data_IF_375067446054
#
_entry.id   IF_375067446054
#
_cell.length_a   1.000
_cell.length_b   1.000
_cell.length_c   1.000
_cell.angle_alpha   90.00
_cell.angle_beta   90.00
_cell.angle_gamma   90.00
#
_symmetry.space_group_name_H-M   'P 1'
#
loop_
_entity.id
_entity.type
_entity.pdbx_description
1 polymer ?
#
# COMPACT_ATOMS: atom_id res chain seq x y z
N UNK A 1 3.63 31.77 -25.56
CA UNK A 1 4.11 29.69 -26.27
C UNK A 1 3.11 29.10 -26.59
N UNK A 2 3.55 28.20 -26.87
CA UNK A 2 2.01 27.33 -27.87
C UNK A 2 0.95 26.79 -27.33
N UNK A 3 1.55 26.41 -25.92
CA UNK A 3 0.91 26.35 -24.56
C UNK A 3 -0.19 27.24 -23.97
N UNK A 4 0.36 28.52 -23.78
CA UNK A 4 -0.84 29.49 -23.32
C UNK A 4 -1.56 29.24 -24.72
N UNK A 5 -0.98 29.50 -25.36
CA UNK A 5 -2.57 29.41 -26.55
C UNK A 5 -3.27 28.65 -27.02
N UNK A 6 -3.21 27.45 -26.50
CA UNK A 6 -3.86 26.29 -26.30
C UNK A 6 -4.74 25.93 -25.50
N UNK A 7 -4.21 26.40 -23.56
CA UNK A 7 -4.73 26.06 -22.65
C UNK A 7 -5.66 27.15 -22.18
N UNK A 8 -5.23 28.68 -22.57
CA UNK A 8 -5.93 29.86 -21.82
C UNK A 8 -6.95 30.31 -22.60
N UNK A 9 -7.60 29.67 -23.77
CA UNK A 9 -8.72 29.95 -24.50
C UNK A 9 -9.53 28.65 -24.91
N UNK A 10 -10.08 27.77 -23.63
CA UNK A 10 -10.40 26.80 -23.89
C UNK A 10 -11.50 26.92 -22.66
N UNK A 11 -12.64 26.47 -23.26
CA UNK A 11 -14.06 26.55 -22.57
C UNK A 11 -14.06 25.17 -21.18
N UNK A 12 -13.32 24.13 -21.22
CA UNK A 12 -13.10 23.41 -20.43
C UNK A 12 -12.03 22.90 -19.94
N UNK A 13 -11.48 23.19 -18.93
CA UNK A 13 -9.90 22.46 -18.66
C UNK A 13 -10.34 21.24 -17.48
N UNK A 14 -9.81 20.59 -17.88
CA UNK A 14 -9.58 19.00 -16.86
C UNK A 14 -8.45 18.72 -16.64
N UNK A 15 -7.46 18.82 -15.39
CA UNK A 15 -6.51 18.32 -15.35
C UNK A 15 -6.45 17.41 -14.08
N UNK A 16 -6.19 15.65 -14.76
CA UNK A 16 -6.19 14.63 -13.84
C UNK A 16 -4.47 15.11 -12.85
N UNK A 17 -4.81 14.52 -11.65
CA UNK A 17 -3.50 14.14 -10.96
C UNK A 17 -2.17 15.62 -10.65
N UNK A 18 -3.08 16.40 -10.15
CA UNK A 18 -2.71 18.14 -10.09
C UNK A 18 -1.56 17.82 -9.27
N UNK A 19 -1.58 16.86 -8.36
CA UNK A 19 0.05 17.07 -7.35
C UNK A 19 1.29 16.52 -8.26
N UNK A 20 1.06 15.86 -9.22
CA UNK A 20 2.68 15.86 -9.68
C UNK A 20 2.93 16.88 -10.09
N UNK A 21 2.51 18.35 -10.28
CA UNK A 21 3.29 19.77 -10.23
C UNK A 21 4.17 19.75 -8.96
N UNK A 22 3.99 19.44 -7.89
CA UNK A 22 4.30 19.54 -6.67
C UNK A 22 6.12 19.54 -6.57
N UNK A 23 6.44 20.93 -6.10
CA UNK A 23 7.93 21.22 -6.27
C UNK A 23 8.20 21.34 -7.65
N UNK A 24 7.64 21.88 -8.65
CA UNK A 24 7.64 21.92 -10.30
C UNK A 24 7.86 23.90 -10.13
N UNK A 25 8.14 24.44 -9.40
CA UNK A 25 7.96 26.03 -9.50
C UNK A 25 7.95 26.70 -10.68
N UNK A 26 8.56 26.38 -11.86
CA UNK A 26 8.33 27.01 -13.27
C UNK A 26 7.00 26.25 -13.83
N UNK A 27 6.53 25.38 -13.36
CA UNK A 27 5.34 24.53 -13.91
C UNK A 27 4.27 25.03 -12.91
N UNK A 28 4.09 25.26 -11.50
CA UNK A 28 3.31 25.42 -10.41
C UNK A 28 2.94 27.43 -11.05
N UNK A 29 4.18 27.98 -11.40
CA UNK A 29 3.90 29.63 -12.01
C UNK A 29 3.20 29.31 -13.55
N UNK A 30 3.39 28.96 -14.66
CA UNK A 30 3.09 28.70 -15.77
C UNK A 30 0.89 28.07 -15.53
N UNK A 31 1.01 27.20 -14.63
CA UNK A 31 -0.62 26.82 -14.20
C UNK A 31 -1.12 27.90 -13.43
N UNK A 32 -0.72 28.89 -12.66
CA UNK A 32 -1.25 29.63 -11.74
C UNK A 32 -1.73 30.63 -12.49
N UNK A 33 -0.87 31.32 -13.43
CA UNK A 33 -1.29 32.12 -14.73
C UNK A 33 -2.58 31.95 -15.57
N UNK A 34 -2.72 30.38 -16.02
CA UNK A 34 -3.80 29.64 -16.67
C UNK A 34 -4.67 29.82 -15.99
N UNK A 35 -4.62 29.28 -14.58
CA UNK A 35 -5.82 28.90 -14.17
C UNK A 35 -6.24 30.63 -13.59
N UNK A 36 -5.87 31.53 -13.34
CA UNK A 36 -6.32 32.88 -13.43
C UNK A 36 -7.15 33.11 -14.69
N UNK A 37 -6.27 32.91 -16.11
CA UNK A 37 -6.72 33.75 -16.89
C UNK A 37 -9.09 32.63 -17.36
N UNK A 38 -8.23 31.76 -17.16
CA UNK A 38 -10.06 30.66 -17.80
C UNK A 38 -10.49 30.96 -16.38
N UNK A 39 -10.40 31.42 -14.68
CA UNK A 39 -10.68 31.63 -14.05
C UNK A 39 -11.91 32.96 -14.17
N UNK A 40 -10.87 34.29 -14.80
CA UNK A 40 -11.63 35.67 -14.93
C UNK A 40 -12.19 35.37 -15.89
N UNK A 41 -11.87 34.33 -16.95
CA UNK A 41 -12.95 34.63 -18.14
C UNK A 41 -14.49 33.91 -17.92
N UNK A 42 -14.37 32.71 -16.72
CA UNK A 42 -15.37 32.04 -16.33
C UNK A 42 -15.67 30.96 -17.03
N UNK A 43 -14.51 30.45 -17.53
CA UNK A 43 -14.25 29.24 -17.88
C UNK A 43 -14.39 28.05 -16.69
N UNK A 44 -14.82 26.83 -16.80
CA UNK A 44 -14.95 25.79 -16.34
C UNK A 44 -13.89 24.73 -15.95
N UNK A 45 -13.22 24.85 -14.61
CA UNK A 45 -11.89 24.37 -14.37
C UNK A 45 -12.12 23.30 -13.69
N UNK A 46 -11.65 21.64 -13.83
CA UNK A 46 -11.80 20.98 -13.35
C UNK A 46 -10.45 20.48 -12.64
N UNK A 47 -10.36 20.23 -11.30
CA UNK A 47 -8.84 19.23 -10.93
C UNK A 47 -9.35 18.16 -10.28
N UNK A 48 -8.26 16.85 -10.85
CA UNK A 48 -8.51 15.60 -9.63
C UNK A 48 -6.99 16.22 -8.74
N UNK A 49 -7.37 15.38 -7.50
CA UNK A 49 -5.82 14.94 -6.77
C UNK A 49 -6.56 13.80 -5.71
N UNK A 50 -5.20 13.10 -5.61
CA UNK A 50 -5.07 11.77 -4.60
C UNK A 50 -5.32 12.38 -3.43
N UNK A 51 -5.52 13.97 -2.69
CA UNK A 51 -5.48 14.08 -1.52
C UNK A 51 -5.93 15.82 -1.44
N UNK A 52 -5.80 16.45 -0.40
CA UNK A 52 -6.72 17.28 -0.66
C UNK A 52 -5.47 18.85 -0.91
N UNK A 53 -5.79 19.54 -1.54
CA UNK A 53 -4.65 20.86 -2.12
C UNK A 53 -3.79 21.34 -0.63
N UNK A 54 -4.38 21.39 0.55
CA UNK A 54 -3.47 21.54 1.58
C UNK A 54 -2.48 20.45 2.06
N UNK A 55 -2.90 19.11 1.55
CA UNK A 55 -1.42 17.89 1.95
C UNK A 55 -0.64 18.03 1.01
N UNK A 56 -1.02 18.43 -0.30
CA UNK A 56 0.49 18.54 -1.63
C UNK A 56 1.07 18.94 -0.66
N UNK A 57 2.31 18.57 -0.46
CA UNK A 57 3.66 18.76 0.31
C UNK A 57 4.10 19.65 -1.32
N UNK A 58 5.16 20.91 -1.02
CA UNK A 58 5.72 21.44 -2.19
C UNK A 58 4.92 22.05 -3.33
N UNK A 59 3.21 22.63 -2.69
CA UNK A 59 2.51 23.18 -3.48
C UNK A 59 1.99 24.57 -3.17
N UNK A 60 2.74 25.60 -4.26
CA UNK A 60 2.74 26.88 -3.94
C UNK A 60 1.41 27.71 -2.98
N UNK A 61 0.96 28.14 -1.68
CA UNK A 61 0.14 28.49 -1.14
C UNK A 61 -1.08 29.72 -1.91
N UNK A 62 -0.58 29.99 -2.70
CA UNK A 62 -0.96 30.57 -3.79
C UNK A 62 -2.11 29.72 -4.57
N UNK A 63 -1.69 28.55 -5.19
CA UNK A 63 -2.20 27.82 -5.79
C UNK A 63 -2.95 26.95 -5.27
N UNK A 64 -3.00 26.74 -3.40
CA UNK A 64 -3.51 26.08 -2.24
C UNK A 64 -4.84 26.76 -2.28
N UNK A 65 -4.77 28.53 -2.27
CA UNK A 65 -6.18 29.03 -2.01
C UNK A 65 -7.03 29.05 -3.06
N UNK A 66 -6.53 29.09 -4.16
CA UNK A 66 -7.33 29.16 -5.57
C UNK A 66 -8.08 27.53 -5.40
N UNK A 67 -7.69 26.56 -5.33
CA UNK A 67 -8.34 25.38 -5.32
C UNK A 67 -9.01 24.88 -4.07
N UNK A 68 -9.04 26.08 -3.11
CA UNK A 68 -9.99 26.20 -2.08
C UNK A 68 -11.15 26.75 -2.38
N UNK A 69 -11.12 27.55 -3.32
CA UNK A 69 -12.22 29.11 -3.82
C UNK A 69 -13.20 27.88 -4.21
N UNK A 70 -13.30 26.97 -4.96
CA UNK A 70 -14.04 26.05 -6.03
C UNK A 70 -14.53 25.14 -4.86
N UNK A 71 -15.71 24.43 -5.85
CA UNK A 71 -16.65 23.05 -4.59
C UNK A 71 -15.15 21.84 -4.73
N UNK A 72 -14.79 21.36 -3.59
CA UNK A 72 -14.28 20.41 -3.64
C UNK A 72 -15.19 19.65 -2.78
N UNK A 73 -15.25 18.54 -3.35
CA UNK A 73 -15.58 16.85 -3.25
C UNK A 73 -14.63 16.10 -3.00
N UNK A 74 -14.71 14.79 -1.87
CA UNK A 74 -14.45 13.73 -1.93
C UNK A 74 -15.01 12.31 -2.79
N UNK A 75 -14.32 12.15 -3.43
CA UNK A 75 -14.85 10.50 -4.24
C UNK A 75 -14.74 9.39 -3.48
N UNK A 76 -15.82 8.90 -2.35
CA UNK A 76 -15.44 7.43 -2.01
C UNK A 76 -15.36 6.31 -2.43
N UNK A 77 -14.55 5.11 -2.17
CA UNK A 77 -14.73 4.06 -3.03
C UNK A 77 -16.32 3.45 -2.98
N UNK A 78 -16.36 2.85 -4.01
CA UNK A 78 -17.69 2.59 -4.18
C UNK A 78 -18.39 1.19 -3.37
N UNK A 79 -19.92 1.46 -3.18
CA UNK A 79 -20.34 0.02 -2.22
C UNK A 79 -20.21 -1.06 -3.46
N UNK A 80 -21.01 -2.33 -2.39
CA UNK A 80 -20.77 -3.13 -3.26
C UNK A 80 -22.07 -3.08 -4.77
N UNK A 81 -23.20 -2.62 -4.58
CA UNK A 81 -24.22 -2.53 -5.75
C UNK A 81 -23.82 -1.66 -6.84
N UNK A 82 -22.85 -0.35 -6.33
CA UNK A 82 -21.78 -0.19 -7.44
C UNK A 82 -21.15 -0.72 -7.69
N UNK A 83 -20.60 -1.54 -7.53
CA UNK A 83 -19.31 -2.03 -8.21
C UNK A 83 -19.48 -3.42 -8.78
N UNK A 84 -20.86 -4.02 -8.59
CA UNK A 84 -21.48 -4.84 -9.31
C UNK A 84 -21.90 -4.37 -10.90
N UNK A 85 -22.16 -3.15 -10.56
CA UNK A 85 -22.86 -2.01 -11.51
C UNK A 85 -21.78 -1.97 -12.61
N UNK A 86 -20.82 -1.39 -12.00
CA UNK A 86 -19.31 -1.12 -13.06
C UNK A 86 -19.27 -2.49 -13.78
N UNK A 87 -19.15 -3.56 -13.25
CA UNK A 87 -18.59 -4.94 -13.62
C UNK A 87 -19.26 -5.24 -15.17
N UNK A 88 -20.98 -5.05 -14.58
CA UNK A 88 -21.73 -5.35 -15.20
C UNK A 88 -21.62 -4.51 -16.52
N UNK A 89 -21.53 -3.58 -16.60
CA UNK A 89 -21.61 -2.35 -17.22
C UNK A 89 -20.51 -2.61 -18.43
N UNK A 90 -19.04 -2.65 -17.65
CA UNK A 90 -17.94 -3.42 -18.45
C UNK A 90 -18.17 -4.35 -19.26
N UNK A 91 -18.80 -5.45 -18.96
CA UNK A 91 -18.86 -6.68 -19.94
C UNK A 91 -20.01 -6.61 -21.01
N UNK A 92 -21.33 -5.28 -20.95
CA UNK A 92 -21.59 -4.96 -22.25
C UNK A 92 -20.82 -4.94 -23.11
N UNK A 93 -19.65 -4.66 -23.20
CA UNK A 93 -18.69 -4.61 -24.62
C UNK A 93 -17.86 -5.40 -24.58
N UNK A 94 -17.80 -6.57 -24.12
CA UNK A 94 -16.73 -8.47 -24.05
C UNK A 94 -17.92 -8.82 -24.95
N UNK A 95 -17.32 -9.84 -26.13
CA UNK A 95 -18.06 -10.85 -26.26
C UNK A 95 -17.84 -12.25 -25.45
N UNK A 96 -18.04 -12.07 -24.75
CA UNK A 96 -18.25 -13.44 -23.31
C UNK A 96 -19.25 -13.21 -22.37
N UNK A 97 -19.59 -14.11 -22.42
CA UNK A 97 -21.05 -14.16 -21.39
C UNK A 97 -20.19 -14.53 -19.63
N UNK A 98 -20.29 -13.71 -18.95
CA UNK A 98 -20.27 -13.68 -17.47
C UNK A 98 -21.09 -13.87 -16.29
N UNK A 99 -20.71 -15.08 -15.45
CA UNK A 99 -22.18 -15.50 -14.96
C UNK A 99 -22.49 -14.54 -13.66
N UNK A 100 -23.25 -14.05 -13.34
CA UNK A 100 -23.69 -13.14 -12.15
C UNK A 100 -22.98 -13.82 -11.05
N UNK A 101 -23.24 -14.55 -10.64
CA UNK A 101 -22.33 -15.36 -9.50
C UNK A 101 -20.57 -14.89 -9.41
N UNK A 102 -19.89 -15.41 -10.73
CA UNK A 102 -18.47 -14.29 -10.84
C UNK A 102 -18.76 -13.00 -10.40
N UNK A 103 -19.68 -12.08 -11.26
CA UNK A 103 -18.99 -10.55 -11.29
C UNK A 103 -19.41 -10.53 -9.40
N UNK A 104 -20.01 -10.69 -8.95
CA UNK A 104 -20.64 -10.81 -7.20
C UNK A 104 -19.18 -11.16 -6.49
N UNK A 105 -18.22 -12.58 -6.77
CA UNK A 105 -17.54 -12.96 -6.55
C UNK A 105 -16.17 -11.69 -6.85
N UNK A 106 -16.14 -11.22 -7.60
CA UNK A 106 -14.77 -10.21 -7.77
C UNK A 106 -15.58 -8.92 -7.26
N UNK A 107 -16.45 -8.09 -7.23
CA UNK A 107 -17.17 -7.43 -6.24
C UNK A 107 -16.86 -7.29 -4.80
N UNK A 108 -16.98 -8.47 -4.47
CA UNK A 108 -17.31 -8.83 -2.61
C UNK A 108 -14.97 -9.18 -2.65
N UNK A 109 -14.55 -9.53 -3.67
CA UNK A 109 -13.00 -9.63 -3.66
C UNK A 109 -12.06 -8.44 -3.19
N UNK A 110 -12.75 -7.44 -4.32
CA UNK A 110 -11.87 -6.24 -4.61
C UNK A 110 -12.93 -4.91 -4.15
N UNK A 111 -12.37 -4.37 -3.19
CA UNK A 111 -13.19 -3.06 -1.94
C UNK A 111 -12.78 -2.00 -2.57
N UNK A 112 -11.93 -1.61 -2.75
CA UNK A 112 -10.60 -0.19 -2.79
C UNK A 112 -10.80 0.30 -4.32
N UNK A 113 -10.39 -0.25 -4.90
CA UNK A 113 -9.65 -0.17 -6.18
C UNK A 113 -10.56 -0.21 -7.36
N UNK A 114 -11.36 0.55 -8.19
CA UNK A 114 -11.62 0.48 -9.28
C UNK A 114 -11.10 0.11 -10.38
N UNK A 115 -9.40 0.32 -10.24
CA UNK A 115 -8.75 -0.33 -11.48
C UNK A 115 -8.35 -1.78 -11.22
N UNK A 116 -8.33 -3.06 -9.98
CA UNK A 116 -7.96 -3.68 -9.98
C UNK A 116 -9.10 -4.15 -10.11
N UNK A 117 -10.24 -3.84 -9.52
CA UNK A 117 -11.54 -4.19 -9.84
C UNK A 117 -12.16 -4.86 -11.51
N UNK A 118 -11.70 -4.00 -12.07
CA UNK A 118 -11.82 -4.09 -13.74
C UNK A 118 -10.81 -4.92 -14.48
N UNK A 119 -9.31 -4.61 -13.53
CA UNK A 119 -8.37 -5.85 -14.26
C UNK A 119 -8.96 -7.33 -13.84
N UNK A 120 -9.16 -7.21 -12.50
CA UNK A 120 -9.47 -8.94 -12.01
C UNK A 120 -10.27 -8.92 -13.50
N UNK A 121 -11.60 -8.65 -13.53
CA UNK A 121 -12.72 -9.07 -14.57
C UNK A 121 -11.81 -9.51 -15.83
N UNK A 122 -10.92 -8.36 -16.46
CA UNK A 122 -10.62 -8.42 -17.64
C UNK A 122 -9.02 -9.56 -17.87
N UNK A 123 -8.36 -10.16 -16.84
CA UNK A 123 -7.55 -11.44 -16.50
C UNK A 123 -8.35 -12.67 -16.63
N UNK A 124 -10.05 -12.86 -16.13
CA UNK A 124 -10.71 -14.05 -16.64
C UNK A 124 -11.45 -14.04 -17.79
N UNK A 125 -11.53 -12.91 -18.28
CA UNK A 125 -11.81 -12.94 -19.62
C UNK A 125 -10.83 -13.05 -20.33
N UNK A 126 -9.80 -12.18 -20.30
CA UNK A 126 -8.70 -13.10 -21.44
C UNK A 126 -8.02 -14.00 -20.88
N UNK A 127 -8.31 -14.95 -20.03
CA UNK A 127 -7.58 -16.69 -19.82
C UNK A 127 -8.88 -17.27 -20.09
N UNK A 128 -9.88 -17.00 -20.17
CA UNK A 128 -10.87 -17.99 -20.84
C UNK A 128 -11.07 -17.88 -22.02
N UNK A 129 -10.68 -17.07 -22.84
CA UNK A 129 -10.13 -16.33 -24.11
C UNK A 129 -9.59 -17.45 -24.47
N UNK A 130 -8.19 -17.20 -24.04
CA UNK A 130 -6.84 -17.98 -24.51
C UNK A 130 -6.94 -19.78 -24.72
N UNK A 131 -7.32 -20.03 -23.42
CA UNK A 131 -7.87 -21.07 -22.88
C UNK A 131 -8.78 -21.68 -23.31
N UNK A 132 -9.70 -21.27 -24.40
CA UNK A 132 -11.11 -21.77 -24.91
C UNK A 132 -11.73 -22.56 -23.58
N UNK A 133 -11.96 -21.83 -22.67
CA UNK A 133 -12.75 -22.10 -21.27
C UNK A 133 -13.94 -21.52 -20.93
N UNK A 134 -14.89 -21.79 -20.57
CA UNK A 134 -16.69 -21.36 -20.24
C UNK A 134 -15.98 -20.50 -18.69
N UNK A 135 -16.15 -19.06 -18.56
CA UNK A 135 -16.25 -18.65 -17.15
C UNK A 135 -16.97 -19.73 -16.05
N UNK A 136 -16.12 -19.89 -15.40
CA UNK A 136 -17.16 -20.59 -14.13
C UNK A 136 -16.68 -19.84 -12.56
N UNK A 137 -16.62 -20.36 -11.85
CA UNK A 137 -16.80 -19.54 -10.37
C UNK A 137 -15.02 -20.14 -9.70
N UNK A 138 -14.75 -21.50 -10.41
CA UNK A 138 -13.60 -22.04 -10.32
C UNK A 138 -12.50 -21.78 -11.35
N UNK A 139 -12.66 -21.45 -12.10
CA UNK A 139 -11.80 -20.82 -13.45
C UNK A 139 -11.46 -19.73 -12.73
N UNK A 140 -12.52 -18.28 -12.31
CA UNK A 140 -12.33 -17.32 -11.78
C UNK A 140 -11.13 -17.25 -10.54
N UNK A 141 -11.79 -18.77 -9.48
CA UNK A 141 -10.72 -18.15 -8.06
C UNK A 141 -9.63 -19.06 -8.49
N UNK A 142 -9.30 -19.56 -9.45
CA UNK A 142 -7.95 -20.01 -10.01
C UNK A 142 -7.57 -18.83 -10.69
N UNK A 143 -7.67 -18.51 -11.73
CA UNK A 143 -6.91 -16.71 -11.66
C UNK A 143 -7.05 -15.47 -11.16
N UNK A 144 -7.46 -15.70 -10.01
CA UNK A 144 -7.70 -14.72 -8.76
C UNK A 144 -7.12 -15.29 -7.77
N UNK A 145 -6.24 -16.22 -7.81
CA UNK A 145 -5.62 -17.19 -6.35
C UNK A 145 -5.07 -15.93 -5.43
N UNK A 146 -4.25 -15.40 -6.83
CA UNK A 146 -2.87 -14.29 -5.86
C UNK A 146 -3.44 -13.33 -5.37
N UNK A 147 -5.12 -12.68 -5.40
CA UNK A 147 -5.98 -11.98 -4.56
C UNK A 147 -6.58 -12.72 -3.54
N UNK A 148 -7.04 -13.26 -3.78
CA UNK A 148 -7.38 -14.79 -2.62
C UNK A 148 -6.12 -15.25 -1.34
N UNK A 149 -5.20 -14.83 -1.60
CA UNK A 149 -4.09 -15.09 -0.64
C UNK A 149 -4.38 -13.99 0.04
N UNK A 150 -4.61 -14.05 1.28
CA UNK A 150 -4.81 -13.57 2.60
C UNK A 150 -3.28 -12.26 2.21
N UNK A 151 -3.07 -10.83 2.05
CA UNK A 151 -1.74 -10.53 2.04
C UNK A 151 -1.28 -10.83 3.05
N UNK A 152 0.02 -11.16 3.02
CA UNK A 152 1.24 -11.82 4.00
C UNK A 152 1.07 -10.74 4.66
N UNK A 153 0.56 -10.90 6.17
CA UNK A 153 0.53 -9.86 7.41
C UNK A 153 2.16 -9.21 6.88
N UNK A 154 2.38 -7.91 6.40
CA UNK A 154 3.95 -7.59 5.99
C UNK A 154 4.18 -7.95 7.79
N UNK A 155 5.06 -8.87 8.16
CA UNK A 155 5.72 -8.79 9.31
C UNK A 155 7.00 -7.79 9.39
N UNK A 156 6.65 -6.81 10.39
CA UNK A 156 7.62 -5.98 10.55
C UNK A 156 8.20 -6.00 11.73
N UNK A 157 9.43 -5.40 11.68
CA UNK A 157 10.29 -5.45 12.67
C UNK A 157 9.96 -4.94 14.13
N UNK A 158 8.94 -4.27 14.11
CA UNK A 158 8.44 -3.57 15.19
C UNK A 158 7.23 -4.74 15.68
N UNK A 159 6.20 -5.64 14.82
CA UNK A 159 5.77 -6.20 15.57
C UNK A 159 6.27 -7.46 16.24
N UNK A 160 7.90 -7.65 15.27
CA UNK A 160 7.94 -8.76 15.74
C UNK A 160 8.74 -8.57 17.60
N UNK A 161 9.39 -7.33 17.38
CA UNK A 161 10.10 -6.43 18.94
C UNK A 161 8.94 -6.85 20.01
N UNK A 162 7.37 -6.36 19.43
CA UNK A 162 5.73 -6.23 20.35
C UNK A 162 5.86 -8.08 20.36
N UNK A 163 5.50 -8.84 20.49
CA UNK A 163 5.61 -10.08 20.31
C UNK A 163 6.77 -11.03 21.53
N UNK A 164 8.04 -10.58 20.72
CA UNK A 164 8.86 -10.99 22.16
C UNK A 164 9.12 -10.04 23.30
N UNK A 165 8.56 -9.14 23.18
CA UNK A 165 8.88 -8.39 24.85
C UNK A 165 7.50 -9.36 25.20
N UNK A 166 6.06 -9.23 24.94
CA UNK A 166 5.21 -9.99 25.62
C UNK A 166 5.52 -11.84 25.75
N UNK A 167 6.24 -12.08 25.39
CA UNK A 167 6.68 -13.21 25.66
C UNK A 167 7.54 -13.53 26.81
N UNK A 168 8.71 -12.76 26.90
CA UNK A 168 9.71 -12.42 27.78
C UNK A 168 9.18 -12.04 29.14
N UNK A 169 7.93 -10.57 29.02
CA UNK A 169 7.83 -9.69 29.98
C UNK A 169 8.89 -8.91 30.23
N UNK A 170 9.50 -8.12 28.99
CA UNK A 170 10.02 -6.90 28.88
C UNK A 170 9.36 -5.53 28.74
N UNK A 171 9.56 -4.56 28.44
CA UNK A 171 9.37 -3.57 28.03
C UNK A 171 9.89 -3.49 26.66
N UNK A 172 8.59 -2.90 25.60
CA UNK A 172 9.50 -3.03 24.03
C UNK A 172 10.50 -1.56 24.08
N UNK A 173 10.77 -0.54 25.27
CA UNK A 173 11.54 0.33 24.83
C UNK A 173 13.57 -0.19 25.56
N UNK A 174 13.39 -1.28 26.03
CA UNK A 174 14.16 -1.96 26.39
C UNK A 174 14.84 -2.41 25.11
N UNK A 175 14.54 -3.21 24.19
CA UNK A 175 14.79 -3.32 22.86
C UNK A 175 15.39 -2.64 22.29
N UNK A 176 15.64 -1.24 22.20
CA UNK A 176 16.71 -0.02 21.33
C UNK A 176 17.63 0.56 22.83
N UNK A 177 17.91 0.25 23.96
CA UNK A 177 18.65 0.71 25.27
C UNK A 177 19.67 0.04 24.83
N UNK A 178 20.77 0.17 25.29
CA UNK A 178 22.31 0.01 25.17
C UNK A 178 22.38 -0.95 26.35
N UNK A 179 21.16 -1.46 27.61
CA UNK A 179 21.75 -2.09 28.26
C UNK A 179 21.97 -3.34 28.05
N UNK A 180 23.01 -4.19 29.04
CA UNK A 180 23.56 -5.33 29.09
C UNK A 180 23.17 -6.54 29.88
N UNK A 181 21.85 -6.11 30.95
CA UNK A 181 21.15 -7.45 31.32
C UNK A 181 21.11 -8.43 30.60
N UNK A 182 21.15 -9.78 31.06
CA UNK A 182 20.90 -11.06 30.71
C UNK A 182 19.41 -10.82 30.06
N UNK A 183 18.41 -10.62 31.29
CA UNK A 183 16.93 -10.44 31.13
C UNK A 183 16.73 -9.91 29.88
N UNK A 184 16.90 -8.56 29.43
CA UNK A 184 17.38 -7.82 28.55
C UNK A 184 18.15 -8.34 27.13
N UNK A 185 19.10 -8.80 27.17
CA UNK A 185 19.85 -9.46 26.10
C UNK A 185 19.39 -10.38 25.37
N UNK A 186 19.07 -11.32 26.05
CA UNK A 186 18.20 -12.36 24.99
C UNK A 186 17.15 -12.29 24.73
N UNK A 187 15.99 -11.74 24.70
CA UNK A 187 14.90 -11.42 24.00
C UNK A 187 15.45 -10.49 23.00
N UNK A 188 16.33 -9.53 23.12
CA UNK A 188 17.04 -9.04 22.31
C UNK A 188 17.66 -9.24 20.59
N UNK A 189 18.18 -10.57 21.53
CA UNK A 189 19.17 -11.56 20.49
C UNK A 189 17.85 -12.33 19.74
N UNK A 190 16.70 -12.71 20.42
CA UNK A 190 15.60 -13.22 19.67
C UNK A 190 14.81 -12.63 18.73
N UNK A 191 14.63 -11.26 19.24
CA UNK A 191 13.67 -10.53 18.16
C UNK A 191 14.78 -10.24 16.73
N UNK A 192 16.57 -10.08 17.16
CA UNK A 192 17.00 -9.34 15.76
C UNK A 192 17.31 -10.94 15.29
N UNK A 193 17.29 -12.23 15.80
CA UNK A 193 16.85 -13.47 14.87
C UNK A 193 15.93 -13.68 13.71
N UNK A 194 14.69 -13.50 14.83
CA UNK A 194 13.53 -13.53 14.25
C UNK A 194 13.27 -12.70 13.04
N UNK A 195 13.60 -11.13 12.97
CA UNK A 195 13.88 -10.16 11.91
C UNK A 195 14.77 -10.50 10.93
N UNK A 196 15.60 -11.41 11.35
CA UNK A 196 16.45 -11.80 9.89
C UNK A 196 15.71 -13.01 9.28
N UNK A 197 15.11 -13.98 10.05
CA UNK A 197 14.67 -15.11 9.46
C UNK A 197 13.16 -14.62 9.12
N UNK A 198 12.36 -13.53 9.37
CA UNK A 198 10.92 -13.63 8.71
C UNK A 198 10.85 -12.01 7.77
N UNK A 199 11.97 -11.19 7.81
CA UNK A 199 12.05 -10.05 6.97
C UNK A 199 12.82 -10.36 5.75
N UNK A 200 12.92 -9.78 4.70
CA UNK A 200 13.98 -9.35 3.75
C UNK A 200 15.58 -8.73 4.08
N UNK A 201 15.16 -7.85 5.22
CA UNK A 201 15.88 -6.70 5.57
C UNK A 201 17.27 -7.22 6.21
N UNK A 202 18.30 -6.68 5.82
CA UNK A 202 19.83 -6.57 5.55
C UNK A 202 20.15 -6.24 7.63
N UNK A 203 21.34 -7.01 7.83
CA UNK A 203 21.84 -7.01 9.03
C UNK A 203 22.26 -5.49 9.38
N UNK A 204 22.53 -4.62 8.74
CA UNK A 204 22.26 -3.19 9.03
C UNK A 204 21.03 -2.17 9.35
N UNK A 205 19.95 -2.63 8.26
CA UNK A 205 18.95 -2.18 8.54
C UNK A 205 18.20 -2.46 9.78
N UNK A 206 18.65 -3.90 10.12
CA UNK A 206 17.88 -4.32 11.68
C UNK A 206 18.41 -3.59 12.69
N UNK A 207 19.89 -3.58 12.25
CA UNK A 207 20.51 -3.21 13.66
C UNK A 207 19.88 -1.49 13.99
N UNK A 208 19.59 -0.96 12.86
CA UNK A 208 18.98 0.59 13.20
C UNK A 208 17.69 0.69 13.42
N UNK A 209 16.92 -0.41 13.71
CA UNK A 209 15.27 -0.29 14.16
C UNK A 209 15.62 -0.85 15.35
N UNK A 210 17.11 -1.44 16.00
CA UNK A 210 17.07 -1.80 17.49
C UNK A 210 17.94 -0.43 18.05
N UNK A 211 18.01 0.39 17.51
CA UNK A 211 18.31 1.61 18.25
C UNK A 211 19.96 2.16 18.05
N UNK A 212 20.01 1.79 16.94
CA UNK A 212 21.22 1.86 16.02
C UNK A 212 22.53 0.99 16.46
N UNK A 213 22.00 -0.18 16.12
CA UNK A 213 23.33 -1.21 16.76
C UNK A 213 23.87 -1.50 15.10
N UNK A 214 25.47 -1.59 15.36
CA UNK A 214 25.96 -2.17 14.75
C UNK A 214 25.55 -3.60 14.23
N UNK A 215 26.05 -3.78 12.52
CA UNK A 215 25.92 -4.97 12.35
C UNK A 215 26.25 -6.22 12.54
N UNK A 216 27.34 -6.18 13.04
CA UNK A 216 28.48 -7.14 13.80
C UNK A 216 27.43 -7.41 14.59
N UNK A 217 26.70 -6.83 15.75
CA UNK A 217 26.22 -7.00 16.70
C UNK A 217 25.16 -7.73 16.34
N UNK A 218 24.21 -7.68 15.13
CA UNK A 218 23.27 -8.21 14.83
C UNK A 218 23.31 -9.59 14.24
N UNK A 219 24.60 -9.52 13.65
CA UNK A 219 24.90 -10.53 13.31
C UNK A 219 25.53 -12.20 14.37
N UNK A 220 26.40 -11.62 15.13
CA UNK A 220 26.56 -12.32 16.53
C UNK A 220 25.44 -12.81 17.21
N UNK A 221 24.19 -11.96 17.04
CA UNK A 221 22.99 -12.44 17.96
C UNK A 221 22.24 -13.18 17.01
N UNK A 222 22.05 -13.42 15.62
CA UNK A 222 21.70 -13.76 14.78
C UNK A 222 22.26 -15.19 14.87
N UNK A 223 23.82 -15.33 14.93
CA UNK A 223 24.17 -16.61 14.93
C UNK A 223 24.17 -17.28 16.28
N UNK A 224 24.64 -16.40 16.99
CA UNK A 224 24.64 -16.91 18.73
C UNK A 224 22.94 -17.48 18.99
N UNK A 225 21.84 -16.98 18.63
CA UNK A 225 20.65 -17.79 18.70
C UNK A 225 20.23 -18.67 18.19
N UNK A 226 20.79 -19.10 16.67
CA UNK A 226 20.89 -20.05 15.92
C UNK A 226 21.68 -21.38 16.16
N UNK A 227 22.43 -21.07 17.45
CA UNK A 227 23.71 -22.33 17.98
C UNK A 227 22.91 -22.47 19.02
N UNK A 228 22.35 -21.72 19.46
CA UNK A 228 21.28 -21.94 20.83
C UNK A 228 20.29 -22.90 20.51
N UNK A 229 19.43 -22.20 19.77
CA UNK A 229 17.95 -23.29 19.32
C UNK A 229 18.49 -24.99 19.11
N UNK A 230 19.74 -25.21 18.69
CA UNK A 230 20.27 -27.12 18.32
C UNK A 230 20.33 -27.82 19.54
N UNK A 231 20.66 -26.99 20.78
CA UNK A 231 20.76 -27.55 22.12
C UNK A 231 19.90 -26.92 23.16
N UNK A 232 19.26 -25.70 23.32
CA UNK A 232 18.54 -25.09 24.23
C UNK A 232 16.95 -25.74 23.81
N UNK A 233 16.21 -26.27 24.18
CA UNK A 233 15.15 -27.06 24.27
C UNK A 233 13.65 -25.95 24.71
N UNK A 234 13.91 -25.50 25.63
CA UNK A 234 13.47 -24.26 26.14
C UNK A 234 13.16 -23.06 25.73
N UNK A 235 14.54 -22.64 24.80
CA UNK A 235 14.65 -21.84 23.84
C UNK A 235 13.35 -21.90 22.98
N UNK A 236 13.95 -22.93 22.23
CA UNK A 236 12.97 -23.30 21.21
C UNK A 236 11.70 -23.25 21.31
N UNK A 237 10.92 -24.04 21.61
CA UNK A 237 9.61 -23.83 22.61
C UNK A 237 8.99 -22.66 23.00
N UNK A 238 9.69 -21.67 23.66
CA UNK A 238 9.18 -20.10 23.53
C UNK A 238 9.40 -19.46 22.26
N UNK A 239 10.13 -19.86 21.41
CA UNK A 239 10.77 -19.35 19.77
C UNK A 239 9.46 -20.23 18.88
N UNK A 240 8.79 -21.09 19.32
CA UNK A 240 7.94 -21.37 18.39
C UNK A 240 6.47 -20.78 18.65
N UNK A 241 6.41 -20.79 19.97
CA UNK A 241 5.65 -20.00 20.55
C UNK A 241 5.28 -18.27 19.63
N UNK A 242 6.42 -17.74 19.95
CA UNK A 242 6.20 -16.19 19.05
C UNK A 242 5.93 -16.45 17.44
N UNK A 243 6.74 -17.77 17.35
CA UNK A 243 6.12 -17.69 15.79
C UNK A 243 5.23 -17.86 15.26
N UNK A 244 4.02 -18.62 16.62
CA UNK A 244 2.55 -18.82 16.03
C UNK A 244 1.86 -17.72 16.19
N UNK A 245 2.05 -16.80 17.37
CA UNK A 245 1.40 -15.79 17.42
C UNK A 245 1.77 -14.64 16.10
N UNK A 246 2.94 -14.82 15.67
CA UNK A 246 3.38 -13.67 14.47
C UNK A 246 2.84 -14.36 12.69
N UNK A 247 2.25 -15.49 12.89
CA UNK A 247 1.52 -15.94 12.27
C UNK A 247 0.28 -16.33 11.94
N UNK A 248 -0.51 -16.18 13.16
CA UNK A 248 -1.77 -16.13 13.21
C UNK A 248 -2.07 -14.45 12.66
#
# INVERSE_FOLDING_TARGET
SAFRQKFRNVDVLVLDDIHFIAGKESTQEEFFHTFNALYDAHKQIIISSDRTPKEIANLQERLVSRFSWGLTTDVQPPDLETRVAILKKKIEREPVNVPNEVIFFIAQLIKTNIRELEGALVRIIAYALLEEKIITMDLAKEVLKDLLREPKKLITVDFIQRCVVEEFGIALADMKLKKRNKTIVLPRQVAMYLSRELTDLSFPEIGELFGGKDHTTVLHSYNKIKEELTVDLALKERINKILQVIQQ
#
